data_IF_432541162998
#
_entry.id   IF_432541162998
#
_cell.length_a   1.000
_cell.length_b   1.000
_cell.length_c   1.000
_cell.angle_alpha   90.00
_cell.angle_beta   90.00
_cell.angle_gamma   90.00
#
_symmetry.space_group_name_H-M   'P 1'
#
loop_
_entity.id
_entity.type
_entity.pdbx_description
1 polymer ?
#
# COMPACT_ATOMS: atom_id res chain seq x y z
N UNK A 1 17.20 6.52 7.18
CA UNK A 1 16.01 5.36 6.54
C UNK A 1 15.85 6.12 4.72
N UNK A 2 15.74 5.25 4.31
CA UNK A 2 15.20 6.15 2.48
C UNK A 2 13.70 6.44 3.02
N UNK A 3 13.46 7.33 2.71
CA UNK A 3 12.09 7.48 2.73
C UNK A 3 11.37 6.79 1.42
N UNK A 4 9.86 5.94 1.84
CA UNK A 4 9.28 5.06 0.79
C UNK A 4 7.87 6.12 1.29
N UNK A 5 7.45 5.59 -0.71
CA UNK A 5 5.91 6.27 -0.83
C UNK A 5 4.84 5.04 -0.38
N UNK A 6 4.42 4.72 0.56
CA UNK A 6 3.26 3.75 1.34
C UNK A 6 1.81 4.09 1.01
N UNK A 7 1.32 3.04 -0.22
CA UNK A 7 -0.03 3.40 -0.34
C UNK A 7 -0.68 2.20 0.91
N UNK A 8 -1.71 2.79 1.57
CA UNK A 8 -2.44 1.83 2.29
C UNK A 8 -4.26 2.12 2.42
N UNK A 9 -4.58 0.64 1.37
CA UNK A 9 -6.09 0.99 1.58
C UNK A 9 -6.77 -0.55 1.97
N UNK A 10 -7.35 -0.21 2.49
CA UNK A 10 -8.44 -1.13 2.94
C UNK A 10 -10.22 -0.91 2.68
N UNK A 11 -10.62 -1.95 2.94
CA UNK A 11 -12.52 -2.23 2.54
C UNK A 11 -13.12 -1.34 3.85
N UNK A 12 -14.55 -1.34 3.88
CA UNK A 12 -14.94 -0.70 5.03
C UNK A 12 -15.02 -1.51 6.03
N UNK A 13 -15.07 -2.99 6.07
CA UNK A 13 -15.28 -3.76 7.10
C UNK A 13 -13.81 -3.82 7.56
N UNK A 14 -12.94 -4.16 7.18
CA UNK A 14 -11.19 -3.86 7.77
C UNK A 14 -10.93 -2.54 8.09
N UNK A 15 -11.84 -1.65 8.39
CA UNK A 15 -11.44 -0.05 9.07
C UNK A 15 -10.90 -0.21 10.19
N UNK A 16 -11.69 -0.81 11.35
CA UNK A 16 -10.94 -0.50 12.69
C UNK A 16 -9.72 -1.45 12.89
N UNK A 17 -9.54 -2.32 12.18
CA UNK A 17 -8.09 -2.99 12.33
C UNK A 17 -7.44 -2.64 11.81
N UNK A 18 -7.85 -1.64 10.33
CA UNK A 18 -6.56 -0.74 9.95
C UNK A 18 -6.36 0.34 10.45
N UNK A 19 -6.99 1.01 11.43
CA UNK A 19 -6.31 1.85 12.60
C UNK A 19 -5.79 1.49 13.52
N UNK A 20 -6.09 0.30 14.25
CA UNK A 20 -5.55 0.11 15.07
C UNK A 20 -4.11 -0.39 14.74
N UNK A 21 -3.94 -1.48 13.87
CA UNK A 21 -2.71 -1.56 12.91
C UNK A 21 -2.05 -0.28 13.16
N UNK A 22 -2.19 0.82 12.04
CA UNK A 22 -1.77 1.70 11.71
C UNK A 22 -1.16 2.48 13.44
N UNK A 23 -2.31 2.77 14.26
CA UNK A 23 -1.77 3.45 15.03
C UNK A 23 -0.40 2.75 15.95
N UNK A 24 -0.51 1.10 15.84
CA UNK A 24 0.75 0.42 16.55
C UNK A 24 1.47 0.37 15.54
N UNK A 25 1.92 0.56 14.82
CA UNK A 25 2.91 0.58 13.48
C UNK A 25 3.36 2.36 13.05
N UNK A 26 2.90 3.02 14.03
CA UNK A 26 3.11 4.72 13.41
C UNK A 26 3.95 5.35 13.50
N UNK A 27 5.38 4.82 14.61
CA UNK A 27 6.64 5.30 14.77
C UNK A 27 7.64 4.87 13.83
N UNK A 28 7.02 3.60 12.49
CA UNK A 28 7.45 3.21 11.34
C UNK A 28 6.91 4.18 10.42
N UNK A 29 5.69 4.34 10.20
CA UNK A 29 4.87 4.50 9.16
C UNK A 29 4.92 6.52 9.10
N UNK A 30 5.15 6.96 9.94
CA UNK A 30 5.43 8.43 10.19
C UNK A 30 6.97 9.01 9.74
N UNK A 31 7.60 8.12 9.69
CA UNK A 31 8.73 8.50 8.67
C UNK A 31 9.10 8.39 6.93
N UNK A 32 7.78 7.75 6.30
CA UNK A 32 7.50 8.00 5.22
C UNK A 32 6.24 8.86 4.50
N UNK A 33 6.04 8.79 3.56
CA UNK A 33 4.74 9.46 2.77
C UNK A 33 4.00 8.56 2.60
N UNK A 34 2.63 8.92 3.29
CA UNK A 34 1.36 8.03 3.46
C UNK A 34 0.51 8.45 1.98
N UNK A 35 0.15 7.28 1.60
CA UNK A 35 -1.03 7.73 0.37
C UNK A 35 -1.94 7.04 0.67
N UNK A 36 -3.29 7.29 0.62
CA UNK A 36 -4.70 6.52 0.88
C UNK A 36 -5.74 7.36 0.10
N UNK A 37 -6.43 6.48 -0.32
CA UNK A 37 -8.08 6.67 -1.19
C UNK A 37 -8.74 7.80 0.20
N UNK A 38 -9.47 8.43 -0.38
CA UNK A 38 -11.17 8.72 0.37
C UNK A 38 -11.16 8.60 1.57
N UNK A 39 -11.96 7.79 2.16
CA UNK A 39 -12.18 7.77 3.97
C UNK A 39 -11.30 7.10 4.77
N UNK A 40 -10.13 6.28 4.29
CA UNK A 40 -9.17 5.46 4.07
C UNK A 40 -8.16 6.77 4.96
N UNK A 41 -7.70 7.98 4.33
CA UNK A 41 -6.96 8.82 4.12
C UNK A 41 -7.33 9.62 5.50
N UNK A 42 -8.55 9.45 5.50
CA UNK A 42 -9.20 10.61 6.64
C UNK A 42 -8.89 10.16 7.95
N UNK A 43 -9.11 8.79 7.79
CA UNK A 43 -9.04 8.01 9.42
C UNK A 43 -7.31 7.77 10.01
N UNK A 44 -6.31 7.69 8.74
CA UNK A 44 -4.88 8.08 9.23
C UNK A 44 -4.47 9.04 9.38
N UNK A 45 -5.13 10.26 8.71
CA UNK A 45 -4.36 11.97 9.21
C UNK A 45 -4.99 11.56 10.65
N UNK A 46 -6.25 11.17 11.08
CA UNK A 46 -6.20 11.69 12.80
C UNK A 46 -5.50 10.35 13.59
N UNK A 47 -5.08 9.19 12.45
CA UNK A 47 -4.48 8.21 14.20
C UNK A 47 -3.26 8.64 13.51
N UNK A 48 -2.35 8.94 12.50
CA UNK A 48 -0.93 9.02 12.53
C UNK A 48 -0.17 10.07 12.92
N UNK A 49 -1.37 11.26 13.06
CA UNK A 49 -0.57 12.66 13.09
C UNK A 49 0.02 13.23 12.06
N UNK A 50 0.30 12.62 10.93
CA UNK A 50 1.25 13.11 9.91
C UNK A 50 0.42 13.34 8.69
N UNK A 51 1.68 14.01 7.36
CA UNK A 51 0.58 14.02 6.26
C UNK A 51 0.43 12.88 5.42
N UNK A 52 -0.95 12.47 5.08
CA UNK A 52 -1.25 11.45 4.48
C UNK A 52 -2.18 12.48 3.10
N UNK A 53 -1.19 11.84 1.64
CA UNK A 53 -1.68 12.06 0.57
C UNK A 53 -3.01 11.43 0.07
N UNK A 54 -3.81 12.47 -0.02
CA UNK A 54 -5.37 11.83 0.08
C UNK A 54 -6.40 11.90 -1.44
N UNK A 55 -6.27 10.24 -2.10
CA UNK A 55 -6.56 10.04 -3.51
C UNK A 55 -7.94 10.33 -3.46
N UNK A 56 -8.67 10.28 -4.26
CA UNK A 56 -10.04 10.37 -4.89
C UNK A 56 -10.58 8.65 -4.17
N UNK A 57 -12.33 9.02 -3.94
CA UNK A 57 -12.58 7.73 -3.33
C UNK A 57 -12.41 6.46 -4.64
N UNK A 58 -12.21 5.16 -4.23
CA UNK A 58 -11.98 4.35 -4.76
C UNK A 58 -12.80 4.02 -5.80
N UNK A 59 -14.25 4.07 -5.22
CA UNK A 59 -15.55 4.11 -6.14
C UNK A 59 -15.62 5.19 -7.40
N UNK A 60 -14.79 6.49 -7.28
CA UNK A 60 -15.37 7.52 -8.26
C UNK A 60 -13.96 7.78 -8.75
N UNK A 61 -12.90 7.00 -8.28
CA UNK A 61 -11.26 7.52 -9.44
C UNK A 61 -10.27 7.69 -8.56
N UNK A 62 -10.10 6.51 -7.45
CA UNK A 62 -9.24 6.65 -6.79
C UNK A 62 -7.75 5.42 -7.54
N UNK A 63 -8.79 4.17 -8.32
CA UNK A 63 -7.84 3.33 -8.96
C UNK A 63 -7.31 3.65 -10.14
N UNK A 64 -7.40 4.70 -11.13
CA UNK A 64 -6.91 5.64 -12.09
C UNK A 64 -5.90 6.20 -11.35
N UNK A 65 -6.14 7.29 -10.58
CA UNK A 65 -5.46 7.78 -9.63
C UNK A 65 -4.05 7.23 -9.34
N UNK A 66 -4.12 6.59 -8.45
CA UNK A 66 -3.13 5.35 -8.22
C UNK A 66 -2.36 4.71 -9.43
N UNK A 67 -2.75 3.79 -9.87
CA UNK A 67 -2.47 3.21 -11.57
C UNK A 67 -1.41 4.20 -12.42
N UNK A 68 -1.85 5.98 -12.31
CA UNK A 68 -1.20 7.15 -12.90
C UNK A 68 0.19 7.16 -12.18
N UNK A 69 -0.17 7.19 -10.88
CA UNK A 69 1.05 7.02 -9.80
C UNK A 69 2.26 5.81 -9.60
N UNK A 70 1.70 4.61 -9.91
CA UNK A 70 2.23 3.76 -10.06
C UNK A 70 3.28 3.71 -11.59
N UNK A 71 2.83 4.14 -12.55
CA UNK A 71 3.56 4.43 -13.69
C UNK A 71 4.96 5.72 -13.69
N UNK A 72 4.26 6.31 -12.94
CA UNK A 72 5.21 7.40 -12.70
C UNK A 72 6.23 7.14 -12.07
N UNK A 73 6.35 5.88 -11.40
CA UNK A 73 7.31 5.80 -10.04
C UNK A 73 6.76 6.15 -8.51
N UNK A 74 5.84 6.84 -8.48
CA UNK A 74 5.76 7.91 -7.15
C UNK A 74 5.03 6.73 -6.32
N UNK A 75 5.23 5.42 -6.32
CA UNK A 75 4.64 4.30 -5.13
C UNK A 75 6.04 3.41 -5.15
N UNK A 76 6.47 3.26 -3.88
CA UNK A 76 6.94 2.08 -3.54
C UNK A 76 6.77 0.89 -2.64
N UNK A 77 5.68 1.06 -2.29
CA UNK A 77 4.96 0.05 -1.32
C UNK A 77 3.56 0.33 -1.48
N UNK A 78 2.39 -0.90 -2.00
CA UNK A 78 1.05 -1.08 -1.69
C UNK A 78 0.77 -2.00 -0.51
N UNK A 79 0.26 -1.57 0.09
CA UNK A 79 -0.37 -2.48 1.65
C UNK A 79 -2.00 -2.29 1.32
N UNK A 80 -2.48 -3.16 1.19
CA UNK A 80 -3.90 -3.84 1.00
C UNK A 80 -4.60 -4.68 0.92
N UNK A 81 -5.71 -4.00 1.74
CA UNK A 81 -6.19 -5.04 2.86
C UNK A 81 -7.76 -5.38 2.48
N UNK A 82 -8.53 -6.18 1.24
CA UNK A 82 -9.40 -6.47 1.23
C UNK A 82 -10.13 -7.45 1.84
N UNK A 83 -11.71 -7.54 1.68
CA UNK A 83 -12.48 -8.35 2.44
C UNK A 83 -12.52 -9.76 1.75
N UNK A 84 -12.48 -10.98 2.81
CA UNK A 84 -12.07 -12.03 2.40
C UNK A 84 -13.52 -12.55 1.40
N UNK A 85 -14.57 -12.15 1.43
CA UNK A 85 -15.92 -12.07 0.46
C UNK A 85 -15.65 -11.24 -0.49
N UNK A 86 -14.97 -10.51 -1.06
CA UNK A 86 -14.96 -9.43 -2.00
C UNK A 86 -13.35 -9.85 -2.94
N UNK A 87 -12.90 -11.13 -2.81
CA UNK A 87 -11.53 -11.91 -3.68
C UNK A 87 -11.74 -11.48 -5.04
N UNK A 88 -12.72 -12.41 -5.39
CA UNK A 88 -12.78 -12.18 -6.74
C UNK A 88 -13.49 -10.92 -7.34
N UNK A 89 -14.29 -9.96 -6.56
CA UNK A 89 -14.08 -8.61 -7.29
C UNK A 89 -13.06 -7.72 -7.18
N UNK A 90 -12.27 -7.88 -6.39
CA UNK A 90 -11.20 -7.05 -5.89
C UNK A 90 -9.89 -7.75 -7.15
N UNK A 91 -10.24 -9.05 -7.18
CA UNK A 91 -8.74 -9.63 -8.33
C UNK A 91 -9.67 -8.51 -9.91
N UNK A 92 -10.56 -8.79 -10.13
CA UNK A 92 -11.17 -7.98 -11.32
C UNK A 92 -11.19 -6.31 -11.25
N UNK A 93 -11.07 -5.63 -10.19
CA UNK A 93 -11.30 -4.45 -10.26
C UNK A 93 -9.52 -3.72 -9.77
N UNK A 94 -9.05 -4.48 -9.54
CA UNK A 94 -7.28 -3.73 -9.32
C UNK A 94 -6.36 -4.92 -10.13
N UNK A 95 -6.93 -5.43 -10.80
CA UNK A 95 -5.86 -6.39 -11.74
C UNK A 95 -5.03 -5.61 -12.55
N UNK A 96 -5.12 -4.65 -13.16
CA UNK A 96 -4.71 -3.69 -13.97
C UNK A 96 -3.23 -3.06 -13.00
N UNK A 97 -4.01 -2.77 -11.65
CA UNK A 97 -3.15 -1.74 -10.68
C UNK A 97 -1.93 -2.92 -10.19
N UNK A 98 -2.43 -4.21 -10.30
CA UNK A 98 -1.12 -5.04 -9.11
C UNK A 98 -0.66 -5.69 -10.74
N UNK A 99 -1.32 -5.99 -11.45
CA UNK A 99 0.04 -5.93 -12.86
C UNK A 99 0.96 -4.98 -13.36
N UNK A 100 0.95 -3.49 -13.24
CA UNK A 100 1.23 -2.71 -13.08
C UNK A 100 2.55 -2.65 -12.08
N UNK A 101 1.80 -2.56 -10.77
CA UNK A 101 3.23 -2.72 -9.42
C UNK A 101 4.14 -3.38 -9.68
N UNK A 102 3.35 -4.78 -9.94
CA UNK A 102 4.39 -6.37 -10.48
C UNK A 102 5.30 -5.67 -11.25
N UNK A 103 4.78 -5.35 -12.47
CA UNK A 103 5.95 -5.09 -12.96
C UNK A 103 6.85 -3.75 -12.97
N UNK A 104 6.66 -3.10 -11.95
CA UNK A 104 7.63 -1.73 -11.28
C UNK A 104 8.05 -2.10 -10.14
N UNK A 105 8.05 -3.31 -10.13
CA UNK A 105 8.68 -4.08 -8.64
C UNK A 105 8.68 -3.67 -7.36
N UNK A 106 7.10 -3.43 -7.70
CA UNK A 106 6.83 -2.13 -5.93
C UNK A 106 5.91 -3.52 -4.96
N UNK A 107 6.57 -3.49 -4.00
CA UNK A 107 6.23 -4.36 -2.77
C UNK A 107 4.66 -4.53 -2.44
N UNK A 108 3.78 -5.42 -2.40
CA UNK A 108 2.95 -5.62 -2.54
C UNK A 108 2.42 -6.55 -1.04
N UNK A 109 1.38 -6.07 -0.27
CA UNK A 109 1.15 -6.57 1.01
C UNK A 109 -0.55 -6.73 0.79
N UNK A 110 -1.27 -8.01 0.98
CA UNK A 110 -2.80 -8.09 1.10
C UNK A 110 -3.53 -8.44 2.70
N UNK A 111 -2.28 -8.89 3.52
CA UNK A 111 -2.59 -8.92 5.09
C UNK A 111 -1.47 -8.50 5.65
N UNK A 112 -2.09 -8.11 7.25
CA UNK A 112 -1.11 -7.45 7.78
C UNK A 112 -0.02 -8.12 8.40
N UNK A 113 -0.21 -9.32 8.22
CA UNK A 113 1.49 -10.61 8.71
C UNK A 113 2.56 -9.86 7.53
N UNK A 114 2.15 -10.14 5.91
CA UNK A 114 2.63 -9.33 5.19
C UNK A 114 3.53 -8.33 5.77
N UNK A 115 2.49 -6.85 5.64
CA UNK A 115 2.47 -5.82 5.64
C UNK A 115 3.47 -5.84 7.18
N UNK A 116 3.52 -6.53 8.11
CA UNK A 116 4.47 -6.39 8.99
C UNK A 116 5.34 -6.16 8.95
N UNK A 117 5.72 -7.82 8.06
CA UNK A 117 6.99 -8.25 7.71
C UNK A 117 8.09 -7.09 7.27
N UNK A 118 7.52 -6.31 6.22
CA UNK A 118 7.76 -5.15 5.72
C UNK A 118 8.45 -3.90 5.87
N UNK A 119 7.29 -3.69 7.44
CA UNK A 119 7.44 -2.40 7.99
C UNK A 119 8.41 -2.94 9.21
N UNK A 120 8.72 -4.04 9.59
CA UNK A 120 10.06 -4.41 10.38
C UNK A 120 11.14 -4.39 9.59
N UNK A 121 10.83 -4.62 8.00
CA UNK A 121 12.61 -4.14 6.77
C UNK A 121 13.36 -2.75 7.41
N UNK A 122 11.40 -1.94 6.77
CA UNK A 122 12.46 -0.68 7.02
C UNK A 122 12.38 -0.22 8.09
N UNK A 123 12.05 -0.50 9.12
CA UNK A 123 12.39 0.46 10.70
C UNK A 123 13.93 -0.33 10.95
N UNK A 124 14.13 -1.80 10.57
CA UNK A 124 15.79 -2.11 10.65
C UNK A 124 16.62 -1.73 9.67
N UNK A 125 16.05 -0.51 8.91
CA UNK A 125 17.21 0.07 7.57
C UNK A 125 17.72 -0.76 6.84
N UNK A 126 17.76 -2.01 6.81
CA UNK A 126 18.08 -3.14 6.11
C UNK A 126 17.22 -2.73 4.78
N UNK A 127 18.57 -2.66 3.99
CA UNK A 127 17.63 -2.35 2.11
C UNK A 127 17.18 -3.38 2.08
N UNK A 128 15.94 -3.28 1.43
CA UNK A 128 15.23 -4.37 0.98
C UNK A 128 16.46 -4.89 -0.62
N UNK A 129 17.82 -5.57 0.05
CA UNK A 129 18.11 -6.13 -0.98
C UNK A 129 17.84 -7.15 -1.12
N UNK A 130 16.48 -7.10 -2.05
CA UNK A 130 15.38 -8.60 -2.74
C UNK A 130 16.84 -8.22 -3.89
N UNK A 131 17.26 -9.20 -4.24
CA UNK A 131 18.32 -9.52 -5.21
C UNK A 131 17.55 -10.30 -6.14
N UNK A 132 16.86 -9.69 -7.04
CA UNK A 132 15.66 -10.46 -7.91
C UNK A 132 16.74 -11.17 -8.38
N UNK A 133 17.02 -12.57 -8.76
CA UNK A 133 17.42 -13.36 -9.78
C UNK A 133 16.58 -12.76 -10.52
N UNK A 134 16.80 -12.07 -12.09
CA UNK A 134 15.82 -11.83 -12.87
C UNK A 134 14.65 -12.56 -13.42
N UNK A 135 13.65 -13.17 -12.99
CA UNK A 135 12.94 -14.40 -13.35
C UNK A 135 12.05 -13.41 -15.00
N UNK A 136 13.33 -13.26 -15.92
CA UNK A 136 13.08 -12.57 -16.91
C UNK A 136 12.79 -14.05 -17.40
N UNK A 137 10.93 -14.10 -17.30
CA UNK A 137 10.34 -14.66 -18.07
C UNK A 137 11.20 -15.54 -19.33
N UNK A 138 11.47 -16.59 -19.09
CA UNK A 138 11.37 -17.68 -19.98
C UNK A 138 11.00 -17.83 -21.52
N UNK A 139 10.93 -16.65 -22.09
CA UNK A 139 10.04 -15.89 -23.88
C UNK A 139 11.18 -16.13 -24.46
#
# INVERSE_FOLDING_TARGET
MKKMNIVIAANETNKTALIEWSYTNKNILEQHTIIAPGKTARLLKGVLLVPVLQLSPVTTGGIPELEKMVEENEVDILLFFPSLQDQDVVADKFRNLLTLASEKDILIAFNTTTANLVLQSLANNKELDIEIATLKALS
#
